data_IF_016121354291
#
_entry.id   IF_016121354291
#
_cell.length_a   1.000
_cell.length_b   1.000
_cell.length_c   1.000
_cell.angle_alpha   90.00
_cell.angle_beta   90.00
_cell.angle_gamma   90.00
#
_symmetry.space_group_name_H-M   'P 1'
#
loop_
_entity.id
_entity.type
_entity.pdbx_description
1 polymer ?
#
# COMPACT_ATOMS: atom_id res chain seq x y z
N UNK A 1 -21.45 5.77 -5.33
CA UNK A 1 -21.36 6.67 -4.30
C UNK A 1 -20.63 8.39 -4.80
N UNK A 2 -21.31 9.71 -4.55
CA UNK A 2 -20.20 10.85 -4.45
C UNK A 2 -19.98 11.48 -3.55
N UNK A 3 -18.81 11.96 -2.52
CA UNK A 3 -18.81 12.74 -1.75
C UNK A 3 -18.16 13.58 -2.52
N UNK A 4 -18.68 14.82 -2.73
CA UNK A 4 -18.79 16.75 -3.11
C UNK A 4 -18.68 17.30 -2.43
N UNK A 5 -18.93 17.21 -1.19
CA UNK A 5 -19.17 18.38 0.02
C UNK A 5 -19.55 17.90 1.79
N UNK A 6 -18.97 18.52 2.18
CA UNK A 6 -19.07 17.97 3.59
C UNK A 6 -17.86 16.76 4.34
N UNK A 7 -18.03 16.52 5.52
CA UNK A 7 -17.92 15.23 5.60
C UNK A 7 -18.89 14.12 6.02
N UNK A 8 -18.26 12.56 5.92
CA UNK A 8 -19.42 12.01 5.95
C UNK A 8 -19.16 11.09 6.86
N UNK A 9 -19.81 10.39 7.62
CA UNK A 9 -20.30 9.67 8.48
C UNK A 9 -21.16 7.96 7.89
N UNK A 10 -20.38 6.85 7.62
CA UNK A 10 -20.88 5.68 7.85
C UNK A 10 -21.30 4.96 8.99
N UNK A 11 -22.30 4.75 9.25
CA UNK A 11 -22.71 3.92 10.39
C UNK A 11 -23.57 3.09 10.44
N UNK A 12 -23.52 2.73 9.02
CA UNK A 12 -24.27 1.49 8.89
C UNK A 12 -23.81 0.47 7.76
N UNK A 13 -24.37 -0.59 7.36
CA UNK A 13 -23.05 -1.45 6.13
C UNK A 13 -23.49 -0.63 5.09
N UNK A 14 -22.25 -0.06 4.51
CA UNK A 14 -22.00 0.38 2.85
C UNK A 14 -21.93 -0.81 2.27
N UNK A 15 -22.93 -1.18 1.38
CA UNK A 15 -22.83 -2.36 -0.04
C UNK A 15 -22.30 -1.34 -1.28
N UNK A 16 -20.54 -1.59 -0.81
CA UNK A 16 -19.88 -0.63 -2.65
C UNK A 16 -19.78 -1.31 -3.65
N UNK A 17 -20.89 -2.10 -4.84
CA UNK A 17 -20.59 -2.53 -6.21
C UNK A 17 -20.03 -1.97 -6.92
N UNK A 18 -20.58 -0.72 -6.81
CA UNK A 18 -20.40 0.36 -8.20
C UNK A 18 -19.02 1.60 -7.84
N UNK A 19 -18.68 2.70 -8.08
CA UNK A 19 -17.75 3.41 -7.78
C UNK A 19 -17.72 4.55 -6.94
N UNK A 20 -16.76 4.32 -5.63
CA UNK A 20 -17.26 5.26 -4.35
C UNK A 20 -15.91 6.57 -4.71
N UNK A 21 -16.53 7.82 -4.92
CA UNK A 21 -15.82 8.71 -4.90
C UNK A 21 -15.66 9.85 -4.04
N UNK A 22 -14.56 9.98 -3.28
CA UNK A 22 -14.07 10.96 -2.20
C UNK A 22 -13.33 12.14 -2.77
N UNK A 23 -14.06 13.38 -2.70
CA UNK A 23 -13.87 14.50 -3.47
C UNK A 23 -12.59 14.85 -2.22
N UNK A 24 -11.53 16.08 -3.14
CA UNK A 24 -10.66 16.60 -2.43
C UNK A 24 -10.97 17.17 -1.04
N UNK A 25 -10.24 17.80 -0.20
CA UNK A 25 -10.73 18.61 1.21
C UNK A 25 -12.10 17.85 1.41
N UNK A 26 -12.34 16.77 1.58
CA UNK A 26 -13.22 16.14 2.36
C UNK A 26 -13.68 14.77 3.13
N UNK A 27 -14.00 14.13 3.82
CA UNK A 27 -13.78 13.71 4.67
C UNK A 27 -14.69 12.10 5.17
N UNK A 28 -14.58 11.16 5.08
CA UNK A 28 -15.37 10.04 4.80
C UNK A 28 -15.12 8.95 6.07
N UNK A 29 -16.02 8.95 6.79
CA UNK A 29 -15.13 8.42 8.19
C UNK A 29 -16.29 6.63 8.05
N UNK A 30 -15.55 5.66 7.76
CA UNK A 30 -15.82 4.37 8.16
C UNK A 30 -16.44 4.27 10.20
N UNK A 31 -17.55 4.90 10.67
CA UNK A 31 -17.24 4.34 12.04
C UNK A 31 -18.00 3.13 12.49
N UNK A 32 -18.73 2.54 11.43
CA UNK A 32 -18.04 0.73 11.70
C UNK A 32 -17.47 0.27 10.61
N UNK A 33 -16.94 -0.83 10.73
CA UNK A 33 -16.23 -1.72 10.41
C UNK A 33 -16.60 -2.52 8.71
N UNK A 34 -15.99 -1.43 7.55
CA UNK A 34 -17.05 -1.96 6.40
C UNK A 34 -15.97 -2.78 5.51
N UNK A 35 -16.60 -3.90 4.43
CA UNK A 35 -16.09 -4.12 3.02
C UNK A 35 -16.40 -3.11 1.83
N UNK A 36 -15.52 -2.84 1.50
CA UNK A 36 -15.91 -2.56 -0.61
C UNK A 36 -15.28 -3.32 -0.83
N UNK A 37 -16.39 -3.61 -2.43
CA UNK A 37 -15.91 -4.72 -3.17
C UNK A 37 -16.01 -3.77 -4.63
N UNK A 38 -16.29 -2.26 -4.86
CA UNK A 38 -16.26 -1.85 -5.89
C UNK A 38 -15.17 -0.61 -6.36
N UNK A 39 -15.43 -0.11 -7.21
CA UNK A 39 -13.78 1.04 -7.28
C UNK A 39 -14.31 1.80 -6.27
N UNK A 40 -12.99 2.38 -5.85
CA UNK A 40 -12.63 3.33 -4.96
C UNK A 40 -11.64 4.65 -5.53
N UNK A 41 -12.01 6.14 -5.42
CA UNK A 41 -11.34 6.77 -6.07
C UNK A 41 -11.57 8.12 -4.83
N UNK A 42 -10.35 8.20 -4.35
CA UNK A 42 -9.86 8.84 -3.06
C UNK A 42 -9.24 10.25 -3.17
N UNK A 43 -9.42 11.22 -3.30
CA UNK A 43 -8.75 12.25 -3.36
C UNK A 43 -9.09 13.41 -1.96
N UNK A 44 -9.74 12.85 -1.05
CA UNK A 44 -9.73 13.63 0.44
C UNK A 44 -9.34 12.39 1.47
N UNK A 45 -9.97 12.18 2.53
CA UNK A 45 -9.64 11.64 3.62
C UNK A 45 -10.52 10.52 3.78
N UNK A 46 -10.17 9.07 4.13
CA UNK A 46 -10.73 7.95 4.40
C UNK A 46 -10.26 7.43 5.82
N UNK A 47 -10.95 7.76 7.05
CA UNK A 47 -10.65 7.34 7.99
C UNK A 47 -11.88 6.11 8.35
N UNK A 48 -11.39 5.80 10.08
CA UNK A 48 -11.88 4.06 10.48
C UNK A 48 -11.72 2.92 10.06
N UNK A 49 -12.73 2.23 9.63
CA UNK A 49 -11.76 0.52 9.35
C UNK A 49 -12.64 0.09 8.28
N UNK A 50 -11.56 -0.38 8.01
CA UNK A 50 -12.14 -1.61 6.46
C UNK A 50 -11.68 -2.85 6.96
N UNK A 51 -12.35 -4.20 6.52
CA UNK A 51 -12.03 -5.21 7.22
C UNK A 51 -11.61 -5.99 5.93
N UNK A 52 -11.73 -6.08 4.70
CA UNK A 52 -11.58 -5.76 3.02
C UNK A 52 -12.06 -5.01 2.26
N UNK A 53 -10.72 -4.53 0.97
CA UNK A 53 -10.95 -3.68 -0.33
C UNK A 53 -10.83 -5.60 -1.10
N UNK A 54 -12.07 -5.50 -1.69
CA UNK A 54 -12.23 -6.58 -2.67
C UNK A 54 -12.36 -5.95 -4.20
N UNK A 55 -12.14 -5.02 -4.85
CA UNK A 55 -12.87 -3.90 -5.70
C UNK A 55 -11.39 -4.19 -6.57
N UNK A 56 -11.85 -3.83 -7.61
CA UNK A 56 -10.71 -4.08 -8.80
C UNK A 56 -9.71 -2.95 -9.06
N UNK A 57 -9.98 -1.62 -8.71
CA UNK A 57 -8.75 0.14 -8.17
C UNK A 57 -9.29 0.51 -6.97
N UNK A 58 -8.14 1.06 -6.72
CA UNK A 58 -7.59 1.87 -5.84
C UNK A 58 -7.35 3.03 -5.83
N UNK A 59 -8.02 4.11 -6.15
CA UNK A 59 -7.22 5.06 -6.59
C UNK A 59 -6.91 6.34 -5.59
N UNK A 60 -5.76 6.20 -4.58
CA UNK A 60 -5.76 7.82 -3.65
C UNK A 60 -4.29 8.30 -4.05
N UNK A 61 -5.17 9.89 -4.11
CA UNK A 61 -4.49 11.09 -4.03
C UNK A 61 -4.95 11.98 -3.33
N UNK A 62 -5.15 11.61 -2.15
CA UNK A 62 -5.69 11.97 -0.54
C UNK A 62 -4.77 11.08 0.58
N UNK A 63 -5.68 11.12 1.34
CA UNK A 63 -4.90 10.50 2.59
C UNK A 63 -5.76 9.00 3.05
N UNK A 64 -4.96 8.29 3.46
CA UNK A 64 -5.87 7.21 4.16
C UNK A 64 -5.22 6.92 4.94
N UNK A 65 -6.47 7.10 6.28
CA UNK A 65 -5.93 6.69 7.73
C UNK A 65 -6.60 5.86 8.03
N UNK A 66 -6.92 5.04 7.74
CA UNK A 66 -7.93 3.55 7.89
C UNK A 66 -6.92 3.38 9.19
N UNK A 67 -7.72 2.25 9.97
CA UNK A 67 -6.75 1.30 11.12
C UNK A 67 -6.02 0.48 9.89
N UNK A 68 -6.04 -0.41 8.92
CA UNK A 68 -5.88 -0.57 7.95
C UNK A 68 -6.38 -0.86 6.68
N UNK A 69 -5.76 -0.81 5.74
CA UNK A 69 -6.18 -0.81 3.94
C UNK A 69 -5.77 -1.83 3.72
N UNK A 70 -7.04 -3.22 3.74
CA UNK A 70 -6.56 -4.11 3.25
C UNK A 70 -6.61 -4.87 1.54
N UNK A 71 -5.72 -5.02 0.56
CA UNK A 71 -6.14 -5.07 -0.96
C UNK A 71 -6.60 -7.27 -0.43
N UNK A 72 -7.55 -7.56 -0.29
CA UNK A 72 -8.11 -8.98 -0.65
C UNK A 72 -8.65 -9.42 -1.60
N UNK A 73 -8.23 -9.17 -3.10
CA UNK A 73 -9.41 -9.34 -3.73
C UNK A 73 -9.11 -11.24 -4.17
N UNK A 74 -10.10 -11.84 -4.92
CA UNK A 74 -10.20 -12.82 -5.45
C UNK A 74 -9.53 -12.61 -6.88
N UNK A 75 -9.25 -11.29 -7.69
CA UNK A 75 -9.00 -10.84 -9.13
C UNK A 75 -7.42 -10.14 -8.51
N UNK A 76 -6.57 -9.88 -9.37
CA UNK A 76 -5.61 -8.88 -9.34
C UNK A 76 -5.99 -7.70 -9.28
N UNK A 77 -5.35 -6.79 -8.28
CA UNK A 77 -6.08 -5.27 -7.82
C UNK A 77 -4.90 -4.58 -8.22
N UNK A 78 -5.17 -3.41 -8.22
CA UNK A 78 -4.81 -1.81 -8.76
C UNK A 78 -4.88 -1.02 -7.58
N UNK A 79 -3.73 -0.71 -7.45
CA UNK A 79 -3.82 0.79 -6.36
C UNK A 79 -2.75 2.00 -7.18
N UNK A 80 -3.65 3.18 -7.47
CA UNK A 80 -2.77 3.87 -7.87
C UNK A 80 -2.99 5.32 -7.67
N UNK A 81 -2.46 6.18 -7.96
CA UNK A 81 -2.40 7.81 -7.12
C UNK A 81 -1.22 7.94 -6.54
N UNK A 82 -1.12 8.76 -6.06
CA UNK A 82 0.13 9.29 -5.24
C UNK A 82 -0.33 9.91 -3.88
N UNK A 83 -0.99 9.13 -3.22
CA UNK A 83 -1.27 9.92 -1.89
C UNK A 83 -0.60 9.13 -0.84
N UNK A 84 -1.00 9.27 0.51
CA UNK A 84 -0.30 8.27 1.55
C UNK A 84 -1.30 7.39 2.07
N UNK A 85 -1.10 6.66 2.71
CA UNK A 85 -1.44 5.15 3.58
C UNK A 85 -1.21 4.96 4.76
N UNK A 86 -1.50 5.11 5.84
CA UNK A 86 -1.46 4.81 7.35
C UNK A 86 -0.63 3.57 7.38
N UNK A 87 -1.78 2.52 7.47
CA UNK A 87 -1.20 1.04 7.30
C UNK A 87 -1.90 0.51 6.22
N UNK A 88 -1.25 -0.35 5.60
CA UNK A 88 -1.16 -1.09 4.34
C UNK A 88 -1.20 -2.49 4.64
N UNK A 89 -2.31 -3.54 3.86
CA UNK A 89 -2.42 -4.78 3.93
C UNK A 89 -2.30 -5.42 2.64
N UNK A 90 -1.41 -6.06 2.39
CA UNK A 90 -1.33 -7.28 0.86
C UNK A 90 -1.78 -8.30 1.18
N UNK A 91 -3.13 -8.84 0.66
CA UNK A 91 -3.68 -9.91 1.15
C UNK A 91 -4.27 -10.53 0.03
N UNK A 92 -3.89 -10.81 -1.43
CA UNK A 92 -4.25 -11.04 -2.71
C UNK A 92 -3.21 -11.99 -2.85
N UNK A 93 -3.38 -12.95 -3.22
CA UNK A 93 -2.70 -14.35 -3.98
C UNK A 93 -2.53 -13.79 -5.23
N UNK A 94 -3.79 -13.03 -6.07
CA UNK A 94 -3.64 -12.85 -7.31
C UNK A 94 -2.35 -11.67 -7.69
N UNK A 95 -1.91 -10.73 -6.83
CA UNK A 95 -0.65 -9.53 -6.92
C UNK A 95 -1.79 -8.21 -6.78
N UNK A 96 -0.86 -7.16 -6.34
CA UNK A 96 -1.64 -5.50 -6.45
C UNK A 96 -0.25 -5.26 -7.61
N UNK A 97 -0.97 -4.18 -8.64
CA UNK A 97 0.13 -3.17 -9.20
C UNK A 97 0.12 -2.10 -8.90
N UNK A 98 1.13 -1.48 -8.75
CA UNK A 98 0.78 0.13 -8.23
C UNK A 98 0.69 0.76 -9.55
N UNK A 99 -0.23 1.75 -10.11
CA UNK A 99 -0.22 2.81 -11.19
C UNK A 99 0.54 3.98 -10.63
N UNK A 100 0.53 4.27 -9.69
CA UNK A 100 1.52 5.50 -8.96
C UNK A 100 2.19 5.54 -7.54
N UNK A 101 3.36 6.46 -7.70
CA UNK A 101 4.18 6.29 -6.00
C UNK A 101 3.06 6.12 -5.00
N UNK A 102 3.09 5.56 -4.08
CA UNK A 102 2.17 5.24 -2.47
C UNK A 102 3.35 5.72 -1.51
N UNK A 103 3.07 6.06 -0.50
CA UNK A 103 3.63 6.31 0.65
C UNK A 103 2.98 5.60 2.27
N UNK A 104 3.65 4.78 2.17
CA UNK A 104 3.06 4.06 3.63
C UNK A 104 3.27 4.77 5.23
N UNK A 105 2.78 5.46 6.15
CA UNK A 105 3.27 5.93 7.30
C UNK A 105 3.48 5.23 8.09
N UNK A 106 2.83 3.76 8.33
CA UNK A 106 2.93 3.34 9.70
C UNK A 106 3.56 1.86 9.32
N UNK A 107 2.78 1.18 9.17
CA UNK A 107 2.83 0.05 8.83
C UNK A 107 2.58 -0.92 7.20
N UNK A 108 3.34 -1.80 6.81
CA UNK A 108 3.23 -2.21 5.66
C UNK A 108 2.99 -4.02 5.94
N UNK A 109 2.33 -4.58 5.83
CA UNK A 109 2.02 -5.90 6.02
C UNK A 109 1.67 -6.96 4.52
N UNK A 110 3.15 -7.44 3.80
CA UNK A 110 2.60 -8.27 3.00
C UNK A 110 2.25 -9.82 3.35
N UNK A 111 0.71 -10.17 2.92
CA UNK A 111 0.43 -11.62 3.93
C UNK A 111 0.38 -12.53 3.22
N UNK A 112 -0.21 -12.55 1.48
CA UNK A 112 -0.52 -13.18 0.60
C UNK A 112 -0.17 -12.62 -0.90
N UNK A 113 0.64 -12.51 -2.05
CA UNK A 113 0.68 -12.46 -2.95
C UNK A 113 2.23 -10.99 -2.86
N UNK A 114 2.46 -10.91 -4.08
CA UNK A 114 3.23 -9.79 -4.69
C UNK A 114 2.76 -8.61 -4.63
N UNK A 115 3.32 -7.64 -4.94
CA UNK A 115 3.20 -6.05 -5.31
C UNK A 115 3.99 -5.74 -6.66
N UNK A 116 3.57 -5.63 -7.84
CA UNK A 116 4.12 -5.32 -8.87
C UNK A 116 4.33 -3.15 -8.82
N UNK A 117 5.65 -2.60 -8.93
CA UNK A 117 5.74 -1.84 -9.13
C UNK A 117 5.75 -0.88 -9.95
N UNK A 118 6.22 -1.23 -11.51
CA UNK A 118 6.33 -0.68 -12.60
C UNK A 118 7.61 0.05 -12.71
N UNK A 119 6.87 1.57 -12.93
CA UNK A 119 7.60 2.54 -12.92
C UNK A 119 7.34 3.46 -11.71
N UNK A 120 6.68 2.66 -10.60
CA UNK A 120 6.34 3.77 -9.19
C UNK A 120 7.45 3.33 -8.58
N UNK A 121 6.93 3.70 -6.87
CA UNK A 121 7.66 3.78 -5.84
C UNK A 121 6.67 3.58 -4.75
N UNK A 122 7.00 2.67 -4.15
CA UNK A 122 6.42 2.23 -2.67
C UNK A 122 7.52 2.70 -1.43
N UNK A 123 7.24 3.87 -0.54
CA UNK A 123 7.82 4.65 0.27
C UNK A 123 7.64 3.79 2.03
N UNK A 124 7.99 3.35 2.49
CA UNK A 124 7.76 2.79 3.90
C UNK A 124 8.36 4.11 4.54
N UNK A 125 7.56 5.21 5.72
CA UNK A 125 8.50 6.09 5.55
C UNK A 125 8.72 5.63 7.47
N UNK A 126 8.21 4.64 8.10
CA UNK A 126 8.40 4.16 9.55
C UNK A 126 9.86 3.82 9.35
N UNK A 127 10.55 4.50 10.05
CA UNK A 127 11.98 3.62 10.84
C UNK A 127 11.94 2.63 11.39
N UNK A 128 10.81 2.20 11.92
CA UNK A 128 11.03 1.12 12.95
C UNK A 128 11.14 -0.26 12.14
N UNK A 129 11.43 -1.23 12.62
CA UNK A 129 12.34 -2.62 11.77
C UNK A 129 10.89 -3.52 11.46
N UNK A 130 10.33 -2.99 12.57
CA UNK A 130 8.60 -3.96 12.67
C UNK A 130 7.88 -3.20 11.33
N UNK A 131 7.72 -2.12 11.25
CA UNK A 131 7.30 -1.54 10.34
C UNK A 131 6.86 -2.48 9.17
N UNK A 132 7.68 -3.15 8.69
CA UNK A 132 7.62 -4.01 7.22
C UNK A 132 7.68 -5.55 8.14
N UNK A 133 6.01 -6.19 7.79
CA UNK A 133 5.98 -7.31 8.18
C UNK A 133 5.75 -8.40 6.83
N UNK A 134 6.09 -9.48 7.12
CA UNK A 134 6.11 -10.52 5.91
C UNK A 134 6.99 -10.07 5.16
N UNK A 135 7.83 -10.41 3.66
CA UNK A 135 8.52 -9.78 3.04
C UNK A 135 9.29 -11.45 2.44
N UNK A 136 8.87 -12.31 1.84
CA UNK A 136 9.49 -13.79 1.34
C UNK A 136 9.17 -14.49 0.02
N UNK A 137 9.50 -15.40 -0.35
CA UNK A 137 9.28 -16.01 -1.70
C UNK A 137 7.90 -15.60 -2.50
N UNK A 138 7.18 -15.52 -1.82
CA UNK A 138 5.42 -16.03 -2.15
C UNK A 138 4.73 -14.71 -1.94
N UNK A 139 5.63 -13.60 -0.81
CA UNK A 139 4.98 -12.41 -0.88
C UNK A 139 6.16 -11.08 -0.57
N UNK A 140 6.33 -10.39 -1.85
CA UNK A 140 7.42 -9.60 -2.03
C UNK A 140 7.22 -8.90 -3.21
N UNK A 141 8.36 -7.76 -3.37
CA UNK A 141 7.93 -6.33 -4.58
C UNK A 141 8.43 -6.89 -5.69
N UNK A 142 7.85 -7.25 -7.17
CA UNK A 142 8.27 -6.95 -8.18
C UNK A 142 9.24 -5.54 -8.83
N UNK A 143 10.12 -5.50 -9.17
CA UNK A 143 10.90 -4.17 -9.72
C UNK A 143 11.00 -4.67 -11.50
N UNK A 144 11.22 -3.62 -11.89
CA UNK A 144 11.58 -3.99 -13.55
C UNK A 144 12.53 -3.03 -13.34
N UNK A 145 13.27 -2.23 -12.20
CA UNK A 145 14.28 -1.28 -12.28
C UNK A 145 14.11 0.00 -13.03
N UNK A 146 12.87 0.72 -13.18
CA UNK A 146 12.76 1.65 -13.17
C UNK A 146 11.50 2.16 -11.26
N UNK A 147 10.66 1.20 -10.60
CA UNK A 147 10.33 1.51 -10.00
C UNK A 147 10.69 0.81 -8.66
N UNK A 148 10.94 1.08 -7.12
CA UNK A 148 11.42 0.69 -6.22
C UNK A 148 11.01 0.37 -4.45
N UNK A 149 11.21 -0.36 -4.19
CA UNK A 149 10.42 -0.65 -2.91
C UNK A 149 11.27 0.52 -1.98
N UNK A 150 10.84 1.03 -1.22
CA UNK A 150 11.75 2.24 -0.60
C UNK A 150 11.30 2.37 1.05
N UNK A 151 12.13 2.15 1.62
CA UNK A 151 11.59 2.24 3.59
C UNK A 151 12.80 3.45 4.07
N UNK A 152 12.31 3.74 5.01
CA UNK A 152 13.56 4.58 5.91
C UNK A 152 13.96 3.24 6.97
N UNK A 153 15.06 3.52 6.99
CA UNK A 153 16.43 2.63 7.77
C UNK A 153 17.03 2.86 8.89
N UNK A 154 16.80 2.53 10.35
CA UNK A 154 17.04 3.24 11.75
C UNK A 154 18.40 2.27 12.05
N UNK A 155 19.74 3.10 12.26
CA UNK A 155 20.88 2.65 12.97
C UNK A 155 20.38 1.48 13.81
N UNK A 156 21.71 0.41 13.50
CA UNK A 156 21.54 -0.65 14.21
C UNK A 156 21.02 -2.15 14.32
N UNK A 157 19.80 -1.93 13.02
CA UNK A 157 19.14 -3.16 13.15
C UNK A 157 19.23 -3.53 11.38
N UNK A 158 18.96 -4.57 11.01
CA UNK A 158 19.31 -5.20 9.84
C UNK A 158 18.09 -5.13 8.72
N UNK A 159 17.45 -4.42 7.88
CA UNK A 159 16.31 -4.04 7.29
C UNK A 159 16.20 -5.02 5.83
N UNK A 160 15.23 -5.71 5.83
CA UNK A 160 14.99 -6.52 4.60
C UNK A 160 14.58 -5.85 3.77
N UNK A 161 14.96 -6.30 1.98
CA UNK A 161 14.27 -5.41 0.97
C UNK A 161 13.79 -6.84 0.29
N UNK A 162 12.43 -7.10 0.40
CA UNK A 162 11.80 -8.24 -0.29
C UNK A 162 11.61 -8.31 -1.76
N UNK A 163 12.56 -8.09 -2.86
CA UNK A 163 12.49 -7.62 -3.84
C UNK A 163 12.86 -8.73 -5.03
N UNK A 164 12.25 -8.83 -6.37
CA UNK A 164 12.58 -9.94 -7.50
C UNK A 164 12.67 -9.03 -8.87
N UNK A 165 13.40 -9.10 -9.81
CA UNK A 165 12.90 -8.83 -11.26
C UNK A 165 11.59 -9.27 -12.02
N UNK A 166 11.35 -10.54 -11.48
CA UNK A 166 10.02 -11.32 -11.77
C UNK A 166 10.86 -12.84 -11.81
N UNK A 167 11.51 -13.25 -11.62
CA UNK A 167 12.07 -14.36 -12.48
C UNK A 167 12.81 -15.50 -11.30
N UNK A 168 13.16 -14.47 -10.23
CA UNK A 168 14.14 -15.09 -9.06
C UNK A 168 13.58 -14.54 -7.57
N UNK A 169 13.53 -14.74 -6.61
CA UNK A 169 13.16 -14.15 -5.09
C UNK A 169 14.28 -13.78 -4.90
N UNK A 170 15.23 -12.34 -4.82
CA UNK A 170 16.39 -11.72 -4.76
C UNK A 170 16.29 -10.71 -3.31
N UNK A 171 16.48 -11.33 -2.19
CA UNK A 171 15.75 -10.32 -0.79
C UNK A 171 17.43 -9.97 -0.78
N UNK A 172 17.35 -8.14 -0.25
CA UNK A 172 18.67 -7.85 -0.11
C UNK A 172 18.37 -7.84 1.71
N UNK A 173 19.42 -7.45 2.66
CA UNK A 173 19.01 -6.48 3.78
C UNK A 173 20.53 -5.34 3.98
N UNK A 174 19.77 -4.22 4.12
CA UNK A 174 20.75 -3.54 4.59
C UNK A 174 20.75 -2.93 6.50
N UNK A 175 22.26 -2.93 6.66
CA UNK A 175 22.52 -2.08 8.13
C UNK A 175 22.64 -0.68 8.00
N UNK A 176 22.63 0.23 8.60
CA UNK A 176 22.96 1.38 8.88
C UNK A 176 23.77 1.50 10.25
N UNK A 177 25.04 1.46 10.03
CA UNK A 177 26.28 0.94 11.32
C UNK A 177 26.26 2.43 11.95
N UNK A 178 25.98 3.87 11.75
CA UNK A 178 26.14 5.03 12.26
C UNK A 178 25.48 5.73 11.30
N UNK A 179 25.15 7.32 12.32
CA UNK A 179 24.55 8.08 11.39
C UNK A 179 22.85 8.24 11.95
N UNK A 180 22.22 9.08 11.74
CA UNK A 180 20.72 9.58 11.31
C UNK A 180 20.30 8.09 10.67
N UNK A 181 18.47 7.91 11.14
CA UNK A 181 17.90 6.90 10.35
C UNK A 181 17.34 7.69 8.62
N UNK A 182 17.79 6.75 7.64
CA UNK A 182 17.82 7.54 6.11
C UNK A 182 16.88 6.57 5.22
N UNK A 183 16.61 7.31 4.05
CA UNK A 183 15.59 6.13 3.50
C UNK A 183 16.38 5.96 2.52
N UNK A 184 16.71 4.45 2.32
CA UNK A 184 17.15 3.72 1.19
C UNK A 184 16.24 3.16 0.09
N UNK A 185 16.36 3.23 -1.22
CA UNK A 185 15.65 2.23 -2.10
C UNK A 185 16.58 1.20 -2.88
N UNK A 186 15.53 0.07 -2.88
CA UNK A 186 15.85 -1.39 -3.80
C UNK A 186 15.39 -1.48 -5.04
N UNK A 187 15.36 -2.07 -6.25
CA UNK A 187 14.84 -2.28 -7.18
C UNK A 187 16.05 -3.68 -8.08
N UNK A 188 15.84 -4.61 -8.36
CA UNK A 188 16.44 -5.31 -9.19
C UNK A 188 16.04 -5.08 -10.65
N UNK A 189 17.15 -4.89 -11.13
CA UNK A 189 17.52 -5.19 -12.47
C UNK A 189 17.26 -6.87 -13.24
N UNK A 190 16.72 -6.92 -14.65
CA UNK A 190 16.79 -7.93 -15.20
C UNK A 190 18.25 -7.63 -15.97
N UNK A 191 19.33 -8.40 -15.72
CA UNK A 191 20.49 -8.82 -16.64
C UNK A 191 20.01 -9.10 -18.04
N UNK A 192 19.67 -8.21 -18.91
CA UNK A 192 19.81 -8.63 -20.28
C UNK A 192 20.58 -8.96 -20.72
#
# INVERSE_FOLDING_TARGET
MNINGGSWVIANTLTNTGVLNVAASRVLNYSLAQALSGTVSNAGILTGTLTSFTGPSFTNNGSVTLTNLPFAGSTAQTLNGTGSITTLRINNANGVTLGGDQTVTNALTLTNGKVTLGSSNLFLSNSALASLVGGNATNHFITNGTGSFQRMVATGAAYPFPITNGSSYMPATLTLTSGPSERFAAGANGCT
#
